data_IF_184164685794
#
_entry.id   IF_184164685794
#
_cell.length_a   1.000
_cell.length_b   1.000
_cell.length_c   1.000
_cell.angle_alpha   90.00
_cell.angle_beta   90.00
_cell.angle_gamma   90.00
#
_symmetry.space_group_name_H-M   'P 1'
#
loop_
_entity.id
_entity.type
_entity.pdbx_description
1 polymer ?
#
# COMPACT_ATOMS: atom_id res chain seq x y z
N UNK A 1 -17.56 -3.00 5.41
CA UNK A 1 -16.56 -4.05 5.36
C UNK A 1 -15.45 -3.53 4.34
N UNK A 2 -14.34 -3.10 5.29
CA UNK A 2 -12.97 -2.21 4.75
C UNK A 2 -12.38 -2.91 4.46
N UNK A 3 -11.48 -2.99 3.10
CA UNK A 3 -10.78 -3.04 2.50
C UNK A 3 -9.34 -2.84 2.07
N UNK A 4 -8.55 -2.94 2.45
CA UNK A 4 -7.20 -2.34 2.40
C UNK A 4 -5.78 -3.74 1.72
N UNK A 5 -5.35 -2.64 0.54
CA UNK A 5 -4.40 -3.43 0.06
C UNK A 5 -2.92 -2.49 0.05
N UNK A 6 -1.61 -3.01 0.41
CA UNK A 6 -1.14 -2.59 0.83
C UNK A 6 0.59 -3.18 0.27
N UNK A 7 0.86 -2.40 -0.83
CA UNK A 7 2.20 -3.13 -1.64
C UNK A 7 3.04 -2.17 -1.65
N UNK A 8 3.90 -3.04 -1.93
CA UNK A 8 5.56 -2.27 -1.61
C UNK A 8 6.64 -3.25 -1.44
N UNK A 9 7.90 -2.94 -1.07
CA UNK A 9 9.04 -3.40 -0.49
C UNK A 9 9.91 -2.69 0.65
N UNK A 10 10.93 -3.40 1.56
CA UNK A 10 11.61 -2.78 2.09
C UNK A 10 11.22 -2.07 3.74
N UNK A 11 11.75 -1.63 4.55
CA UNK A 11 11.31 -1.47 6.01
C UNK A 11 9.86 -0.48 5.95
N UNK A 12 9.83 0.05 5.30
CA UNK A 12 8.70 1.37 5.52
C UNK A 12 7.02 0.44 5.16
N UNK A 13 7.57 -0.39 4.18
CA UNK A 13 6.88 -1.14 3.55
C UNK A 13 5.94 -2.48 5.35
N UNK A 14 6.97 -3.28 5.76
CA UNK A 14 7.11 -4.04 6.13
C UNK A 14 7.08 -2.91 8.07
N UNK A 15 7.19 -1.93 8.28
CA UNK A 15 6.53 -1.44 9.63
C UNK A 15 5.41 -1.26 9.74
N UNK A 16 4.90 -0.85 8.40
CA UNK A 16 3.26 -0.25 8.45
C UNK A 16 2.29 -1.82 8.66
N UNK A 17 3.14 -2.41 7.57
CA UNK A 17 2.13 -4.06 7.59
C UNK A 17 2.37 -4.60 9.26
N UNK A 18 3.16 -4.73 9.56
CA UNK A 18 3.54 -5.01 11.32
C UNK A 18 2.35 -4.38 11.99
N UNK A 19 2.42 -3.01 11.56
CA UNK A 19 1.54 -2.30 12.40
C UNK A 19 0.16 -2.81 12.17
N UNK A 20 -0.13 -2.55 10.85
CA UNK A 20 -1.78 -3.53 10.67
C UNK A 20 -2.04 -5.10 10.68
N UNK A 21 -1.02 -5.52 10.99
CA UNK A 21 -1.06 -7.16 11.66
C UNK A 21 -1.12 -6.87 13.13
N UNK A 22 -1.10 -5.89 13.95
CA UNK A 22 -1.17 -6.21 15.52
C UNK A 22 0.06 -7.06 15.65
N UNK A 23 1.37 -6.86 15.15
CA UNK A 23 2.41 -7.35 15.35
C UNK A 23 2.50 -8.97 14.99
N UNK A 24 1.98 -9.55 14.00
CA UNK A 24 2.06 -10.77 13.49
C UNK A 24 2.82 -10.44 12.50
N UNK A 25 3.68 -10.78 12.10
CA UNK A 25 5.41 -10.74 11.24
C UNK A 25 5.20 -11.91 10.29
N UNK A 26 4.51 -11.43 9.13
CA UNK A 26 4.54 -12.90 8.24
C UNK A 26 6.51 -12.50 8.02
N UNK A 27 6.72 -14.02 8.12
CA UNK A 27 8.19 -13.86 7.45
C UNK A 27 8.63 -14.12 6.01
N UNK A 28 9.22 -13.01 5.71
CA UNK A 28 9.80 -12.90 4.29
C UNK A 28 10.78 -12.53 4.00
N UNK A 29 11.50 -12.61 2.33
CA UNK A 29 12.17 -12.47 2.22
C UNK A 29 12.03 -11.33 1.43
N UNK A 30 13.26 -9.95 1.50
CA UNK A 30 13.45 -8.65 1.59
C UNK A 30 13.57 -8.48 -0.03
N UNK A 31 13.40 -9.06 -0.96
CA UNK A 31 14.06 -8.95 -2.28
C UNK A 31 13.34 -8.38 -2.95
N UNK A 32 11.76 -8.90 -2.54
CA UNK A 32 10.61 -8.57 -4.05
C UNK A 32 9.98 -7.71 -3.56
N UNK A 33 8.86 -6.78 -4.67
CA UNK A 33 7.40 -5.91 -4.22
C UNK A 33 6.33 -7.57 -3.55
N UNK A 34 5.54 -7.15 -2.73
CA UNK A 34 5.25 -8.17 -1.88
C UNK A 34 3.34 -7.02 -1.77
N UNK A 35 2.62 -8.03 -1.63
CA UNK A 35 1.08 -6.84 -0.96
C UNK A 35 0.68 -7.70 0.21
N UNK A 36 -0.14 -6.96 0.76
CA UNK A 36 -0.90 -7.19 1.92
C UNK A 36 -1.92 -6.87 1.76
N UNK A 37 -3.15 -7.71 1.94
CA UNK A 37 -4.48 -7.52 2.01
C UNK A 37 -5.01 -7.48 3.34
N UNK A 38 -5.77 -6.94 3.77
CA UNK A 38 -6.82 -6.84 4.99
C UNK A 38 -8.36 -6.22 5.13
N UNK A 39 -8.98 -7.48 5.43
CA UNK A 39 -10.61 -7.11 4.70
C UNK A 39 -11.08 -6.75 6.64
N UNK A 40 -11.35 -5.80 6.97
CA UNK A 40 -11.71 -5.50 8.47
C UNK A 40 -13.44 -6.00 8.33
N UNK A 41 -13.65 -6.90 9.07
CA UNK A 41 -15.23 -7.17 9.28
C UNK A 41 -16.06 -6.73 10.09
N UNK A 42 -14.92 -5.61 10.88
CA UNK A 42 -16.04 -5.22 12.15
C UNK A 42 -15.54 -6.47 13.60
N UNK A 43 -14.94 -6.93 14.16
CA UNK A 43 -14.55 -7.91 14.81
C UNK A 43 -13.65 -8.79 14.53
N UNK A 44 -13.36 -10.39 15.19
CA UNK A 44 -12.49 -11.30 15.14
C UNK A 44 -12.10 -12.19 13.85
N UNK A 45 -13.08 -11.12 12.88
CA UNK A 45 -12.85 -12.40 11.81
C UNK A 45 -12.14 -11.61 10.45
N UNK A 46 -11.03 -10.65 11.13
CA UNK A 46 -10.71 -10.04 10.27
C UNK A 46 -9.76 -10.67 9.09
N UNK A 47 -9.71 -10.60 7.72
CA UNK A 47 -8.51 -11.98 7.17
C UNK A 47 -7.93 -11.18 6.74
N UNK A 48 -6.40 -11.47 6.90
CA UNK A 48 -4.87 -11.02 6.55
C UNK A 48 -4.54 -12.16 5.67
N UNK A 49 -3.57 -11.40 4.58
CA UNK A 49 -3.28 -12.28 3.70
C UNK A 49 -2.03 -11.53 3.15
N UNK A 50 -0.92 -12.21 2.97
CA UNK A 50 0.37 -11.52 1.94
C UNK A 50 0.33 -12.14 1.16
N UNK A 51 1.44 -11.85 0.10
CA UNK A 51 1.82 -12.57 -1.40
C UNK A 51 2.60 -12.17 -2.10
N UNK A 52 3.53 -12.47 -2.69
CA UNK A 52 4.43 -11.56 -3.62
C UNK A 52 3.84 -11.00 -4.48
N UNK A 53 3.79 -9.60 -5.01
CA UNK A 53 3.13 -9.43 -6.23
C UNK A 53 4.07 -8.46 -7.40
N UNK A 54 3.63 -8.66 -8.41
CA UNK A 54 4.86 -8.17 -9.64
C UNK A 54 3.27 -7.26 -9.92
N UNK A 55 4.02 -5.97 -10.67
CA UNK A 55 2.87 -5.10 -11.37
C UNK A 55 2.54 -6.11 -12.52
N UNK A 56 3.20 -7.05 -13.32
CA UNK A 56 2.38 -7.52 -14.36
C UNK A 56 1.25 -8.38 -14.34
N UNK A 57 1.73 -9.19 -12.68
CA UNK A 57 0.71 -10.29 -12.15
C UNK A 57 -0.86 -9.24 -11.48
N UNK A 58 -0.80 -8.40 -11.01
CA UNK A 58 -1.47 -7.63 -10.73
C UNK A 58 -2.38 -6.82 -11.54
N UNK A 59 -1.63 -6.42 -12.95
CA UNK A 59 -2.56 -5.89 -14.26
C UNK A 59 -3.18 -7.21 -14.77
N UNK A 60 -2.97 -8.41 -14.74
CA UNK A 60 -3.19 -9.41 -15.27
C UNK A 60 -4.91 -9.55 -14.83
N UNK A 61 -4.51 -9.90 -13.42
CA UNK A 61 -5.62 -10.27 -12.30
C UNK A 61 -6.22 -8.89 -11.45
N UNK A 62 -6.33 -7.77 -12.64
CA UNK A 62 -6.76 -6.47 -11.75
C UNK A 62 -7.75 -6.14 -11.07
N UNK A 63 -9.19 -7.18 -11.95
CA UNK A 63 -10.74 -7.41 -11.59
C UNK A 63 -10.69 -8.08 -9.82
N UNK A 64 -9.55 -8.46 -8.90
CA UNK A 64 -9.30 -8.95 -7.89
C UNK A 64 -9.53 -7.70 -7.04
N UNK A 65 -8.75 -6.97 -7.63
CA UNK A 65 -8.49 -5.86 -6.56
C UNK A 65 -9.30 -4.27 -6.53
N UNK A 66 -10.85 -4.59 -7.70
CA UNK A 66 -11.72 -4.02 -7.57
C UNK A 66 -12.21 -3.59 -6.43
N UNK A 67 -12.04 -4.83 -5.24
CA UNK A 67 -12.48 -4.87 -4.35
C UNK A 67 -12.05 -3.83 -3.13
N UNK A 68 -10.91 -3.55 -3.34
CA UNK A 68 -10.11 -2.66 -2.40
C UNK A 68 -11.14 -1.21 -2.11
N UNK A 69 -11.24 -0.65 -1.08
CA UNK A 69 -11.29 0.71 -1.03
C UNK A 69 -10.57 1.35 -0.81
N UNK A 70 -9.37 1.04 -0.73
CA UNK A 70 -7.95 2.04 0.01
C UNK A 70 -7.02 1.04 -0.39
N UNK A 71 -5.81 2.07 -1.55
CA UNK A 71 -4.66 1.18 -1.84
C UNK A 71 -3.42 2.32 -1.25
N UNK A 72 -2.44 1.25 -0.17
CA UNK A 72 -1.46 1.84 -0.32
C UNK A 72 0.06 1.81 -0.99
N UNK A 73 0.75 2.31 -1.40
CA UNK A 73 1.81 2.44 -2.45
C UNK A 73 2.95 2.88 -1.81
N UNK A 74 3.85 2.08 -1.10
CA UNK A 74 5.26 2.06 -0.89
C UNK A 74 5.91 1.78 -2.05
N UNK A 75 6.65 2.67 -2.91
CA UNK A 75 7.37 2.87 -4.14
C UNK A 75 8.30 3.63 -4.13
N UNK A 76 9.66 2.83 -4.54
CA UNK A 76 10.75 3.89 -4.25
C UNK A 76 11.52 4.25 -5.69
N UNK A 77 10.58 3.70 -6.49
CA UNK A 77 11.02 4.23 -8.54
C UNK A 77 9.53 4.79 -8.59
N UNK A 78 9.85 5.64 -9.07
CA UNK A 78 8.92 6.65 -10.06
C UNK A 78 7.90 6.04 -10.96
N UNK A 79 8.41 5.18 -11.95
CA UNK A 79 7.85 3.96 -13.10
C UNK A 79 6.94 3.29 -12.30
N UNK A 80 7.20 2.55 -11.36
CA UNK A 80 6.45 1.67 -10.38
C UNK A 80 5.44 2.43 -9.96
N UNK A 81 5.37 3.11 -8.96
CA UNK A 81 4.50 4.11 -8.44
C UNK A 81 3.43 4.47 -9.62
N UNK A 82 4.08 5.12 -10.64
CA UNK A 82 3.30 5.78 -11.70
C UNK A 82 1.97 4.91 -12.32
N UNK A 83 2.68 3.79 -12.49
CA UNK A 83 2.02 2.45 -13.11
C UNK A 83 0.94 1.80 -12.42
N UNK A 84 0.89 1.64 -11.01
CA UNK A 84 -0.02 1.32 -10.24
C UNK A 84 -0.64 2.45 -9.57
N UNK A 85 -0.51 3.84 -9.80
CA UNK A 85 -1.71 4.06 -9.85
C UNK A 85 -2.38 4.30 -11.10
N UNK A 86 -2.13 4.27 -11.71
CA UNK A 86 -2.47 4.48 -13.18
C UNK A 86 -3.54 3.36 -13.22
N UNK A 87 -3.11 2.23 -13.05
CA UNK A 87 -3.76 0.64 -12.47
C UNK A 87 -5.06 1.08 -11.79
N UNK A 88 -5.11 1.77 -10.77
CA UNK A 88 -5.99 1.58 -9.34
C UNK A 88 -7.29 2.86 -9.64
N UNK A 89 -6.41 4.05 -10.69
CA UNK A 89 -7.26 5.08 -10.88
C UNK A 89 -8.44 3.64 -11.89
N UNK A 90 -7.91 3.20 -13.39
CA UNK A 90 -8.57 2.74 -14.18
C UNK A 90 -9.39 1.70 -12.83
N UNK A 91 -9.43 0.89 -12.45
CA UNK A 91 -10.09 0.01 -11.39
C UNK A 91 -11.02 1.16 -10.00
N UNK A 92 -11.38 2.14 -10.45
CA UNK A 92 -11.74 3.07 -9.53
C UNK A 92 -11.54 2.88 -8.21
N UNK A 93 -10.51 2.53 -7.92
CA UNK A 93 -9.98 2.54 -6.33
C UNK A 93 -10.57 3.98 -5.62
N UNK A 94 -11.35 4.20 -4.54
CA UNK A 94 -11.53 5.08 -4.23
C UNK A 94 -10.63 6.02 -3.37
N UNK A 95 -9.95 5.47 -2.74
CA UNK A 95 -8.40 5.96 -1.79
C UNK A 95 -7.03 5.34 -2.22
N UNK A 96 -6.34 6.08 -2.97
CA UNK A 96 -4.99 6.19 -3.25
C UNK A 96 -3.94 6.83 -2.32
N UNK A 97 -3.42 5.96 -1.40
CA UNK A 97 -2.08 6.30 -0.39
C UNK A 97 -1.01 5.70 -1.11
N UNK A 98 -0.07 7.12 -1.63
CA UNK A 98 1.45 6.81 -1.55
C UNK A 98 2.67 7.41 -1.09
N UNK A 99 2.90 6.17 -0.06
CA UNK A 99 4.10 6.47 0.41
C UNK A 99 5.69 6.71 -0.39
N UNK A 100 6.03 7.73 -0.04
CA UNK A 100 7.51 7.76 -0.92
C UNK A 100 9.00 8.57 0.33
N UNK A 101 9.97 8.44 -0.13
CA UNK A 101 11.11 9.44 0.35
C UNK A 101 11.25 10.25 -0.90
N UNK A 102 10.90 10.48 -2.30
CA UNK A 102 11.43 11.85 -3.19
C UNK A 102 10.59 12.39 -3.11
N UNK A 103 10.81 14.01 -2.84
CA UNK A 103 10.26 14.95 -2.72
C UNK A 103 9.61 14.84 -4.11
N UNK A 104 10.44 14.93 -5.03
CA UNK A 104 10.26 15.16 -6.74
C UNK A 104 9.31 14.10 -6.89
N UNK A 105 9.03 13.47 -6.38
CA UNK A 105 7.71 12.68 -7.18
C UNK A 105 6.43 12.72 -6.29
N UNK A 106 6.41 13.88 -5.56
CA UNK A 106 4.56 14.06 -5.13
C UNK A 106 4.13 14.75 -5.58
N UNK A 107 4.33 15.46 -6.80
CA UNK A 107 3.58 16.28 -7.95
C UNK A 107 3.00 15.69 -9.28
N UNK A 108 4.15 14.54 -9.17
CA UNK A 108 3.55 13.68 -10.20
C UNK A 108 2.64 12.61 -9.82
N UNK A 109 2.87 11.70 -8.52
CA UNK A 109 1.47 10.99 -7.94
C UNK A 109 0.30 11.64 -7.86
N UNK A 110 0.63 12.49 -7.47
CA UNK A 110 -0.56 13.34 -7.03
C UNK A 110 -1.83 13.90 -8.78
N UNK A 111 -0.60 14.25 -9.64
CA UNK A 111 -1.44 14.41 -10.93
C UNK A 111 -2.14 13.31 -11.85
N UNK A 112 -1.28 12.40 -11.35
CA UNK A 112 -1.96 10.53 -12.18
C UNK A 112 -2.89 10.26 -10.65
N UNK A 113 -3.36 10.96 -9.90
CA UNK A 113 -4.55 11.03 -9.41
C UNK A 113 -4.57 10.39 -7.91
N UNK A 114 -3.34 10.14 -7.55
CA UNK A 114 -3.06 9.73 -6.43
C UNK A 114 -3.82 10.72 -4.69
N UNK A 115 -4.71 10.37 -4.13
CA UNK A 115 -5.77 11.22 -3.40
C UNK A 115 -4.94 12.01 -2.52
N UNK A 116 -3.89 10.86 -1.41
CA UNK A 116 -2.96 11.22 -0.57
C UNK A 116 -1.83 11.14 -1.33
N UNK A 117 -0.44 11.84 -1.15
CA UNK A 117 0.95 11.65 -0.96
C UNK A 117 1.57 11.65 0.42
N UNK A 118 2.36 11.04 0.67
CA UNK A 118 3.30 11.24 2.13
C UNK A 118 4.35 10.58 1.67
N UNK A 119 5.20 11.49 2.55
CA UNK A 119 6.43 11.38 2.55
C UNK A 119 7.32 11.22 3.57
N UNK A 120 8.14 9.67 3.18
CA UNK A 120 8.68 8.98 4.49
C UNK A 120 9.57 10.35 4.74
N UNK A 121 9.61 10.65 5.85
CA UNK A 121 11.38 11.08 6.32
C UNK A 121 12.55 9.70 6.97
N UNK A 122 13.51 9.45 6.17
CA UNK A 122 14.24 8.16 6.91
C UNK A 122 14.40 7.94 8.52
N UNK A 123 14.52 9.29 8.65
CA UNK A 123 14.82 9.78 10.52
C UNK A 123 13.41 9.50 11.63
N UNK A 124 12.26 9.12 10.61
CA UNK A 124 10.98 8.86 11.58
C UNK A 124 10.87 7.26 11.50
N UNK A 125 11.62 6.92 12.54
CA UNK A 125 11.27 5.65 13.29
C UNK A 125 9.17 5.26 13.20
N UNK A 126 9.47 4.22 12.30
CA UNK A 126 8.40 3.21 11.77
C UNK A 126 7.44 4.39 11.60
N UNK A 127 6.52 3.44 10.65
CA UNK A 127 5.15 3.86 10.09
C UNK A 127 4.09 3.84 11.22
N UNK A 128 4.36 3.99 11.96
CA UNK A 128 2.94 4.28 13.23
C UNK A 128 2.39 5.30 13.36
N UNK A 129 3.01 6.53 12.44
CA UNK A 129 2.23 7.85 12.17
C UNK A 129 1.34 7.52 11.38
N UNK A 130 1.30 6.82 10.14
CA UNK A 130 0.35 6.47 9.16
C UNK A 130 -0.65 5.49 9.40
N UNK A 131 -0.58 4.72 10.89
CA UNK A 131 -1.45 3.60 11.27
C UNK A 131 -3.05 4.63 12.08
N UNK A 132 -2.17 5.24 12.77
CA UNK A 132 -3.46 6.87 13.44
C UNK A 132 -4.50 7.22 12.39
N UNK A 133 -3.91 7.39 11.06
CA UNK A 133 -4.43 8.46 10.25
C UNK A 133 -5.80 6.98 9.57
N UNK A 134 -5.34 5.92 9.90
CA UNK A 134 -6.71 4.66 9.17
C UNK A 134 -7.17 4.32 10.58
N UNK A 135 -7.33 4.22 11.78
CA UNK A 135 -7.74 4.07 13.04
C UNK A 135 -9.16 5.65 13.20
N UNK A 136 -9.07 7.02 12.54
CA UNK A 136 -9.55 8.08 12.74
C UNK A 136 -10.71 8.50 11.91
#
# INVERSE_FOLDING_TARGET
>A
MKRCLVIGKGDAFHSFVHTLSNGKEPAFLETKTAAFSLTQAGGANDTQRYFPLSFDDCYRNQEEYHSYDSVYLFVDELEEGCDFITLFRQLNTRRIFVITQRQSFVSVYKRLGANHVILSLPEQDRAKWLAVQIGS
#
